data_IF_713472095863
#
_entry.id   IF_713472095863
#
_cell.length_a   1.000
_cell.length_b   1.000
_cell.length_c   1.000
_cell.angle_alpha   90.00
_cell.angle_beta   90.00
_cell.angle_gamma   90.00
#
_symmetry.space_group_name_H-M   'P 1'
#
loop_
_entity.id
_entity.type
_entity.pdbx_description
1 polymer ?
#
# COMPACT_ATOMS: atom_id res chain seq x y z
N UNK A 1 2.39 1.29 34.67
CA UNK A 1 1.42 0.63 34.55
C UNK A 1 0.98 0.41 32.94
N UNK A 2 1.57 -1.10 32.30
CA UNK A 2 1.72 -1.22 31.52
C UNK A 2 0.52 -0.56 30.16
N UNK A 3 0.51 -0.24 28.94
CA UNK A 3 -0.84 0.00 28.18
C UNK A 3 -1.00 -0.97 27.56
N UNK A 4 -2.06 -1.62 27.11
CA UNK A 4 -2.55 -2.58 26.00
C UNK A 4 -3.52 -2.20 25.08
N UNK A 5 -3.21 -2.52 24.04
CA UNK A 5 -4.43 -2.38 23.12
C UNK A 5 -5.52 -2.48 23.02
N UNK A 6 -6.29 -2.05 22.45
CA UNK A 6 -8.19 -2.43 22.42
C UNK A 6 -7.99 -3.28 21.46
N UNK A 7 -7.10 -3.14 20.58
CA UNK A 7 -7.00 -4.26 19.36
C UNK A 7 -5.98 -4.20 18.90
N UNK A 8 -5.71 -6.16 18.77
CA UNK A 8 -4.13 -6.01 17.93
C UNK A 8 -3.72 -5.38 16.59
N UNK A 9 -2.79 -4.23 16.79
CA UNK A 9 -2.95 -3.61 16.10
C UNK A 9 -1.66 -3.92 14.70
N UNK A 10 -0.99 -4.23 13.56
CA UNK A 10 0.23 -4.33 13.04
C UNK A 10 0.76 -3.22 11.99
N UNK A 11 1.89 -2.65 12.36
CA UNK A 11 1.98 -1.21 11.78
C UNK A 11 3.23 -2.13 10.76
N UNK A 12 3.50 -1.34 9.56
CA UNK A 12 4.84 -1.43 8.09
C UNK A 12 5.32 -0.22 8.27
N UNK A 13 6.66 -0.21 8.11
CA UNK A 13 7.42 0.63 7.44
C UNK A 13 7.88 0.86 6.74
N UNK A 14 8.24 1.61 4.89
CA UNK A 14 8.89 1.50 4.59
C UNK A 14 9.29 3.22 3.60
N UNK A 15 10.31 3.65 4.21
CA UNK A 15 10.57 4.92 3.35
C UNK A 15 11.18 5.15 1.96
N UNK A 16 11.51 3.87 1.37
CA UNK A 16 11.92 4.16 0.01
C UNK A 16 13.21 4.91 -0.57
N UNK A 17 14.21 4.93 0.16
CA UNK A 17 15.34 5.85 0.16
C UNK A 17 16.07 5.72 -1.00
N UNK A 18 16.00 5.13 -1.66
CA UNK A 18 16.44 4.73 -3.38
C UNK A 18 15.24 4.94 -4.51
N UNK A 19 14.12 5.85 -3.93
CA UNK A 19 13.14 6.30 -4.70
C UNK A 19 12.79 7.61 -4.30
N UNK A 20 13.08 8.56 -5.24
CA UNK A 20 12.12 10.11 -5.52
C UNK A 20 11.76 10.62 -6.78
N UNK A 21 11.20 11.29 -6.98
CA UNK A 21 10.44 11.81 -8.08
C UNK A 21 11.20 13.08 -8.45
N UNK A 22 11.90 14.19 -7.42
CA UNK A 22 12.96 14.76 -7.66
C UNK A 22 13.47 15.29 -6.13
N UNK A 23 14.85 15.73 -5.94
CA UNK A 23 15.34 16.61 -5.06
C UNK A 23 14.58 17.55 -4.09
N UNK A 24 14.04 18.09 -4.80
CA UNK A 24 12.74 19.20 -4.16
C UNK A 24 11.61 18.83 -4.31
N UNK A 25 10.88 17.78 -4.65
CA UNK A 25 9.24 17.58 -4.26
C UNK A 25 8.97 17.51 -3.24
N UNK A 26 8.10 17.71 -2.33
CA UNK A 26 7.71 17.07 -0.97
C UNK A 26 7.55 15.77 -0.90
N UNK A 27 7.35 14.93 -1.85
CA UNK A 27 6.82 13.54 -1.41
C UNK A 27 8.43 12.66 -1.67
N UNK A 28 9.19 12.60 -0.48
CA UNK A 28 10.54 12.03 0.31
C UNK A 28 10.20 11.44 0.83
N UNK A 29 11.61 10.28 1.17
CA UNK A 29 11.77 9.20 2.49
C UNK A 29 11.67 9.76 3.55
N UNK A 30 12.16 11.07 3.92
CA UNK A 30 11.90 12.17 4.98
C UNK A 30 10.58 11.73 5.86
N UNK A 31 9.42 12.14 5.45
CA UNK A 31 8.54 11.99 5.47
C UNK A 31 7.97 10.46 5.73
N UNK A 32 8.35 9.68 5.53
CA UNK A 32 8.04 8.38 6.70
C UNK A 32 9.06 8.31 7.12
N UNK A 33 10.23 8.60 7.28
CA UNK A 33 11.25 8.19 7.99
C UNK A 33 11.13 9.13 9.39
N UNK A 34 10.70 10.11 9.20
CA UNK A 34 10.56 11.29 10.58
C UNK A 34 8.94 10.24 11.17
N UNK A 35 7.94 10.13 10.56
CA UNK A 35 6.70 9.96 11.16
C UNK A 35 7.05 8.14 11.95
N UNK A 36 8.28 7.20 10.89
CA UNK A 36 8.93 6.23 12.02
C UNK A 36 9.70 6.04 13.11
N UNK A 37 10.27 7.62 13.01
CA UNK A 37 11.01 7.57 13.92
C UNK A 37 10.79 8.33 15.85
N UNK A 38 9.43 9.11 15.32
CA UNK A 38 8.60 9.72 16.14
C UNK A 38 7.39 8.40 16.88
N UNK A 39 7.09 7.38 15.69
CA UNK A 39 6.25 6.39 16.72
C UNK A 39 7.05 5.68 17.75
N UNK A 40 8.96 5.34 17.09
CA UNK A 40 9.70 4.56 18.23
C UNK A 40 9.80 5.72 19.30
N UNK A 41 10.48 6.99 19.29
CA UNK A 41 9.95 7.72 20.44
C UNK A 41 9.02 7.82 21.17
N UNK A 42 7.91 7.79 20.81
CA UNK A 42 6.38 7.94 21.55
C UNK A 42 6.86 6.57 22.35
N UNK A 43 7.45 5.87 22.16
CA UNK A 43 6.82 4.09 22.26
C UNK A 43 5.65 3.30 21.98
N UNK A 44 5.26 3.67 20.96
CA UNK A 44 4.15 2.80 20.66
C UNK A 44 4.26 1.23 20.04
N UNK A 45 5.26 0.97 19.90
CA UNK A 45 5.92 -0.39 20.11
C UNK A 45 5.84 -0.89 21.48
N UNK A 46 6.18 -0.48 22.52
CA UNK A 46 6.01 -0.73 24.22
C UNK A 46 4.68 -1.12 24.41
N UNK A 47 3.50 -0.12 23.90
CA UNK A 47 2.14 -1.45 23.85
C UNK A 47 1.78 -2.30 23.87
N UNK A 48 1.44 -3.45 24.57
CA UNK A 48 0.72 -4.56 24.39
C UNK A 48 -0.38 -4.76 23.16
N UNK A 49 -0.08 -5.07 22.19
CA UNK A 49 -0.74 -5.68 21.31
C UNK A 49 -0.38 -4.83 19.74
N UNK A 50 0.42 -3.85 19.83
CA UNK A 50 0.90 -3.64 18.65
C UNK A 50 2.31 -4.41 18.35
N UNK A 51 2.29 -4.40 17.07
CA UNK A 51 3.27 -5.54 16.54
C UNK A 51 4.25 -4.47 15.35
N UNK A 52 5.27 -4.76 14.98
CA UNK A 52 5.88 -4.11 13.68
C UNK A 52 6.26 -5.29 13.12
N UNK A 53 5.71 -5.38 11.76
CA UNK A 53 6.08 -6.21 10.50
C UNK A 53 6.95 -5.57 9.51
N UNK A 54 7.74 -6.30 9.08
CA UNK A 54 8.87 -6.27 7.71
C UNK A 54 8.07 -6.27 6.98
N UNK A 55 8.32 -5.32 5.55
CA UNK A 55 7.10 -5.12 4.49
C UNK A 55 8.22 -6.69 3.55
N UNK A 56 7.28 -7.39 3.03
CA UNK A 56 7.74 -8.80 1.90
C UNK A 56 7.79 -8.34 0.50
N UNK A 57 8.21 -8.69 -0.32
CA UNK A 57 8.46 -8.60 -1.71
C UNK A 57 6.95 -9.01 -2.29
N UNK A 58 6.45 -8.18 -3.41
CA UNK A 58 5.40 -8.49 -4.39
C UNK A 58 6.36 -9.40 -5.45
N UNK A 59 5.69 -10.19 -6.18
CA UNK A 59 6.32 -11.11 -7.38
C UNK A 59 6.11 -10.49 -8.32
N UNK A 60 6.72 -10.15 -9.77
CA UNK A 60 6.18 -9.77 -10.70
C UNK A 60 4.94 -10.47 -11.23
N UNK A 61 4.67 -12.05 -11.11
CA UNK A 61 3.01 -11.94 -11.17
C UNK A 61 2.06 -11.47 -10.42
N UNK A 62 2.29 -11.05 -9.51
CA UNK A 62 1.26 -10.82 -8.46
C UNK A 62 0.78 -9.22 -9.14
N UNK A 63 1.76 -8.06 -9.73
CA UNK A 63 1.40 -6.92 -10.65
C UNK A 63 0.73 -7.14 -11.23
N UNK A 64 1.23 -8.64 -12.41
CA UNK A 64 0.42 -8.92 -13.00
C UNK A 64 -0.99 -9.39 -13.10
N UNK A 65 -1.57 -9.52 -11.77
CA UNK A 65 -2.60 -9.81 -12.08
C UNK A 65 -3.66 -8.88 -11.95
N UNK A 66 -2.67 -7.58 -12.16
CA UNK A 66 -3.63 -6.01 -12.11
C UNK A 66 -3.51 -5.57 -13.06
N UNK A 67 -2.04 -5.26 -13.42
CA UNK A 67 -1.50 -4.58 -14.84
C UNK A 67 -1.06 -5.51 -15.63
N UNK A 68 -1.97 -4.50 -16.57
CA UNK A 68 -0.49 -4.89 -18.20
C UNK A 68 0.36 -4.27 -18.27
N UNK A 69 1.55 -4.65 -18.01
CA UNK A 69 2.69 -3.61 -17.83
C UNK A 69 3.27 -3.46 -19.43
N UNK A 70 4.17 -2.22 -19.85
CA UNK A 70 4.46 -1.89 -21.04
C UNK A 70 5.88 -1.25 -20.84
N UNK A 71 7.11 -1.46 -21.68
CA UNK A 71 6.86 -2.79 -22.30
C UNK A 71 6.96 -4.18 -21.06
N UNK A 72 6.88 -4.28 -19.89
CA UNK A 72 7.36 -5.05 -18.77
C UNK A 72 6.87 -4.55 -17.39
N UNK A 73 7.35 -5.50 -16.72
CA UNK A 73 6.72 -5.09 -15.19
C UNK A 73 8.26 -4.68 -14.51
N UNK A 74 9.25 -4.53 -15.28
CA UNK A 74 10.61 -4.53 -14.92
C UNK A 74 10.85 -3.00 -15.62
N UNK A 75 10.43 -2.37 -16.22
CA UNK A 75 9.86 -1.34 -17.48
C UNK A 75 9.75 -0.70 -16.97
N UNK A 76 8.04 -0.52 -15.21
CA UNK A 76 7.48 0.23 -14.97
C UNK A 76 7.90 0.45 -13.32
N UNK A 77 8.45 -0.73 -12.69
CA UNK A 77 8.67 -0.58 -11.42
C UNK A 77 9.46 -1.00 -11.09
N UNK A 78 10.04 -0.17 -9.84
CA UNK A 78 11.17 -1.09 -9.61
C UNK A 78 11.38 -1.44 -7.80
N UNK A 79 12.33 -1.69 -7.87
CA UNK A 79 12.53 -2.80 -5.79
C UNK A 79 11.14 -1.88 -5.09
N UNK A 80 11.60 -0.22 -4.69
CA UNK A 80 11.00 0.21 -3.70
C UNK A 80 9.48 0.29 -4.29
N UNK A 81 8.83 -0.33 -5.13
CA UNK A 81 7.58 -0.42 -6.09
C UNK A 81 7.22 -1.73 -5.34
N UNK A 82 8.02 -2.43 -5.75
CA UNK A 82 7.45 -4.22 -5.34
C UNK A 82 7.36 -4.32 -3.48
N UNK A 83 8.60 -3.27 -2.53
CA UNK A 83 8.57 -3.16 -1.57
C UNK A 83 7.04 -2.90 -0.81
N UNK A 84 6.68 -1.53 -1.47
CA UNK A 84 5.58 -0.83 -1.26
C UNK A 84 4.44 -2.04 -1.20
N UNK A 85 4.16 -2.57 -2.23
CA UNK A 85 3.23 -3.35 -2.63
C UNK A 85 3.19 -4.43 -1.69
N UNK A 86 4.58 -4.89 -1.60
CA UNK A 86 4.73 -6.33 -0.36
C UNK A 86 4.43 -5.67 1.46
N UNK A 87 3.96 -4.53 1.80
CA UNK A 87 4.04 -3.93 3.10
C UNK A 87 2.54 -3.93 2.74
N UNK A 88 1.97 -3.20 1.95
CA UNK A 88 0.65 -4.11 2.11
C UNK A 88 -0.18 -5.26 2.14
N UNK A 89 0.62 -5.94 1.48
CA UNK A 89 0.75 -7.36 1.43
C UNK A 89 0.50 -7.94 2.71
N UNK A 90 1.40 -7.50 3.43
CA UNK A 90 2.09 -8.06 5.02
C UNK A 90 1.11 -7.78 6.03
N UNK A 91 0.57 -6.70 5.77
CA UNK A 91 -0.50 -6.26 6.70
C UNK A 91 -1.79 -7.11 6.23
N UNK A 92 -2.52 -6.76 5.04
CA UNK A 92 -3.68 -7.58 4.36
C UNK A 92 -3.53 -9.26 4.83
N UNK A 93 -2.21 -10.00 4.95
CA UNK A 93 -2.02 -11.57 5.35
C UNK A 93 -1.89 -11.41 6.86
N UNK A 94 -1.30 -10.87 7.38
CA UNK A 94 -1.51 -10.83 9.19
C UNK A 94 -2.63 -10.43 9.51
N UNK A 95 -4.04 -9.83 8.88
CA UNK A 95 -5.49 -9.77 8.93
C UNK A 95 -6.12 -10.97 8.97
N UNK A 96 -5.97 -11.52 8.19
CA UNK A 96 -6.69 -12.47 7.82
C UNK A 96 -6.27 -13.96 8.08
N UNK A 97 -4.40 -13.94 8.25
CA UNK A 97 -4.05 -15.20 9.31
C UNK A 97 -4.62 -14.88 10.39
N UNK A 98 -5.55 -13.67 11.34
CA UNK A 98 -5.47 -13.40 12.77
C UNK A 98 -4.38 -13.13 13.74
N UNK A 99 -3.36 -12.70 13.54
CA UNK A 99 -2.31 -12.12 13.91
C UNK A 99 -2.62 -10.97 14.27
N UNK A 100 -3.62 -10.28 13.74
CA UNK A 100 -3.71 -8.74 14.47
C UNK A 100 -4.92 -8.72 13.80
N UNK A 101 -5.99 -7.30 14.17
CA UNK A 101 -7.31 -7.12 14.03
C UNK A 101 -7.45 -6.13 13.09
N UNK A 102 -6.41 -4.98 13.11
CA UNK A 102 -6.29 -3.89 11.93
C UNK A 102 -4.74 -3.70 11.79
N UNK A 103 -4.57 -3.29 10.55
CA UNK A 103 -3.04 -2.94 10.28
C UNK A 103 -2.97 -1.46 9.45
N UNK A 104 -1.56 -1.22 9.60
CA UNK A 104 -1.40 0.06 8.90
C UNK A 104 -0.23 0.15 8.64
N UNK A 105 -0.04 -0.24 6.49
CA UNK A 105 1.24 -0.03 5.91
C UNK A 105 1.72 1.63 5.92
N UNK A 106 2.59 2.17 6.70
CA UNK A 106 3.27 3.54 5.51
C UNK A 106 4.54 3.25 4.82
N UNK A 107 4.10 2.78 3.81
CA UNK A 107 4.96 2.44 2.66
C UNK A 107 4.68 3.50 1.44
N UNK A 108 6.10 3.50 1.10
CA UNK A 108 5.78 4.22 -0.30
C UNK A 108 7.17 3.77 -1.65
N UNK A 109 6.90 3.95 -2.73
CA UNK A 109 6.12 4.60 -3.85
C UNK A 109 4.18 4.76 -3.13
N UNK A 110 3.49 5.61 -3.72
CA UNK A 110 1.86 5.57 -3.81
C UNK A 110 1.49 4.91 -4.78
N UNK A 111 0.20 4.44 -5.35
CA UNK A 111 -0.23 3.36 -6.15
C UNK A 111 -1.79 3.76 -7.27
N UNK A 112 -2.39 4.84 -6.12
CA UNK A 112 -3.54 5.07 -6.80
C UNK A 112 -4.58 5.57 -8.09
N UNK A 113 -3.28 6.22 -8.96
CA UNK A 113 -3.39 6.61 -10.05
C UNK A 113 -2.73 5.66 -10.95
N UNK A 114 -2.01 4.67 -10.57
CA UNK A 114 -1.48 3.40 -11.55
C UNK A 114 -2.90 2.54 -12.21
N UNK A 115 -3.25 2.94 -13.17
CA UNK A 115 -4.57 2.53 -13.84
C UNK A 115 -4.09 0.76 -14.52
N UNK A 116 -5.46 -0.11 -15.15
CA UNK A 116 -4.69 -1.37 -15.46
C UNK A 116 -3.77 -1.22 -16.89
N UNK A 117 -3.73 -0.61 -17.48
CA UNK A 117 -2.86 -0.36 -18.15
C UNK A 117 -1.57 0.88 -18.39
N UNK A 118 0.29 0.11 -17.74
CA UNK A 118 0.61 1.22 -17.06
C UNK A 118 1.82 1.21 -18.15
N UNK A 119 2.66 2.38 -18.02
CA UNK A 119 3.61 2.49 -19.34
C UNK A 119 4.89 3.36 -18.92
N UNK A 120 4.75 3.55 -17.34
CA UNK A 120 5.37 4.80 -16.05
C UNK A 120 4.45 5.05 -14.99
N UNK A 121 5.04 5.91 -14.65
CA UNK A 121 4.52 6.87 -13.22
C UNK A 121 3.40 8.29 -13.93
N UNK A 122 2.42 7.95 -13.26
CA UNK A 122 1.34 8.58 -13.59
C UNK A 122 0.94 9.37 -11.90
N UNK A 123 0.55 10.34 -11.12
CA UNK A 123 0.76 11.53 -10.17
C UNK A 123 1.88 10.43 -9.35
N UNK A 124 3.10 10.35 -9.82
CA UNK A 124 3.97 9.59 -9.25
C UNK A 124 3.33 8.27 -8.63
N UNK A 125 2.44 7.44 -9.40
CA UNK A 125 2.60 5.66 -9.05
C UNK A 125 2.58 5.40 -10.38
N UNK A 126 3.55 4.08 -10.27
CA UNK A 126 3.93 3.22 -10.88
C UNK A 126 2.46 1.70 -11.72
N UNK A 127 2.45 1.90 -10.05
CA UNK A 127 2.01 0.25 -10.05
C UNK A 127 0.60 0.59 -8.64
N UNK A 128 -0.41 -0.04 -8.69
CA UNK A 128 -1.59 0.19 -7.94
C UNK A 128 -1.09 -0.95 -6.78
N UNK A 129 -0.52 -0.42 -5.66
CA UNK A 129 0.05 -1.13 -4.32
C UNK A 129 -1.45 -1.83 -3.49
N UNK A 130 -2.42 -0.94 -3.70
CA UNK A 130 -4.16 -1.44 -3.04
C UNK A 130 -4.40 -2.44 -3.77
N UNK A 131 -4.64 -2.58 -5.02
CA UNK A 131 -4.86 -3.20 -6.20
C UNK A 131 -4.37 -4.40 -6.16
N UNK A 132 -2.86 -4.89 -6.55
CA UNK A 132 -1.74 -5.94 -6.13
C UNK A 132 -2.12 -6.61 -4.79
N UNK A 133 -2.23 -5.62 -3.37
CA UNK A 133 -2.45 -6.51 -2.04
C UNK A 133 -4.14 -7.24 -2.34
N UNK A 134 -4.93 -6.64 -2.73
CA UNK A 134 -6.61 -7.03 -3.00
C UNK A 134 -6.80 -8.60 -3.36
N UNK A 135 -5.94 -8.34 -4.76
CA UNK A 135 -5.99 -8.93 -5.77
C UNK A 135 -4.82 -10.56 -5.54
N UNK A 136 -3.63 -10.22 -4.47
CA UNK A 136 -3.04 -11.04 -4.17
C UNK A 136 -3.71 -11.68 -3.27
N UNK A 137 -4.52 -11.23 -2.35
CA UNK A 137 -5.47 -11.70 -1.14
C UNK A 137 -6.70 -12.48 -1.61
N UNK A 138 -7.34 -11.96 -2.56
CA UNK A 138 -8.13 -12.98 -3.36
C UNK A 138 -7.75 -14.24 -3.90
N UNK A 139 -6.72 -14.19 -4.46
CA UNK A 139 -6.11 -15.87 -4.92
C UNK A 139 -5.50 -16.58 -3.71
N UNK A 140 -5.58 -15.90 -2.61
CA UNK A 140 -4.37 -16.60 -1.96
C UNK A 140 -5.89 -17.23 -0.65
N UNK A 141 -6.50 -16.27 -0.26
CA UNK A 141 -7.08 -16.37 0.74
C UNK A 141 -9.14 -16.98 0.22
N UNK A 142 -9.37 -16.40 -0.87
CA UNK A 142 -10.69 -16.29 -1.51
C UNK A 142 -11.22 -15.16 -1.04
N UNK A 143 -10.83 -14.05 -0.30
CA UNK A 143 -11.98 -13.20 0.01
C UNK A 143 -12.83 -12.93 -1.09
N UNK A 144 -14.20 -12.35 -0.66
CA UNK A 144 -14.92 -12.33 -1.95
C UNK A 144 -15.37 -10.33 -2.07
N UNK A 145 -16.04 -9.79 -1.16
CA UNK A 145 -16.11 -8.48 -1.36
C UNK A 145 -15.31 -8.02 -0.48
N UNK A 146 -14.94 -6.64 -1.01
CA UNK A 146 -13.92 -5.68 -0.45
C UNK A 146 -14.31 -3.67 -0.64
N UNK A 147 -14.24 -3.29 0.45
CA UNK A 147 -14.26 -1.75 0.05
C UNK A 147 -12.72 -1.13 0.31
N UNK A 148 -12.68 -0.48 -0.92
CA UNK A 148 -11.82 1.24 -0.82
C UNK A 148 -11.97 2.25 -0.18
N UNK A 149 -11.64 2.80 0.24
CA UNK A 149 -12.01 4.09 1.06
C UNK A 149 -10.35 5.16 0.90
N UNK A 150 -10.55 5.63 -0.33
CA UNK A 150 -9.73 6.44 -0.75
C UNK A 150 -9.65 7.91 -0.38
N UNK A 151 -8.75 8.48 1.00
CA UNK A 151 -8.96 10.13 1.04
C UNK A 151 -7.82 10.79 0.81
N UNK A 152 -6.77 9.87 -0.23
CA UNK A 152 -5.99 11.10 -0.81
C UNK A 152 -6.84 12.30 -1.22
N UNK A 153 -6.21 13.79 -1.14
CA UNK A 153 -6.68 14.98 -1.85
C UNK A 153 -6.87 14.94 -3.93
N UNK A 154 -6.28 13.44 -4.04
CA UNK A 154 -6.70 13.87 -5.70
C UNK A 154 -7.39 12.75 -5.78
N UNK A 155 -8.29 12.58 -6.87
CA UNK A 155 -9.40 10.97 -7.37
C UNK A 155 -8.24 9.74 -7.55
N UNK A 156 -8.54 8.86 -6.82
CA UNK A 156 -8.05 7.45 -7.15
C UNK A 156 -7.77 6.74 -8.30
N UNK A 157 -7.91 7.59 -9.58
CA UNK A 157 -8.66 7.25 -10.87
C UNK A 157 -7.90 5.84 -11.77
N UNK A 158 -6.75 5.31 -11.22
CA UNK A 158 -6.26 4.34 -11.26
C UNK A 158 -6.81 3.22 -10.70
N UNK A 159 -6.97 3.21 -9.31
CA UNK A 159 -8.16 2.38 -8.59
C UNK A 159 -9.59 2.13 -9.34
N UNK A 160 -10.51 3.51 -9.58
CA UNK A 160 -11.32 3.62 -10.18
C UNK A 160 -10.97 2.40 -11.43
N UNK A 161 -10.38 2.91 -12.44
CA UNK A 161 -10.25 2.25 -13.77
C UNK A 161 -9.78 0.73 -13.33
N UNK A 162 -9.46 0.29 -12.54
CA UNK A 162 -8.54 -1.39 -11.81
C UNK A 162 -10.60 -1.99 -11.72
N UNK A 163 -11.47 -1.21 -10.95
CA UNK A 163 -12.52 -2.11 -10.25
C UNK A 163 -13.77 -1.41 -10.66
N UNK A 164 -13.32 -0.73 -12.11
CA UNK A 164 -15.03 -0.37 -12.56
C UNK A 164 -16.25 -1.25 -12.83
N UNK A 165 -15.72 -2.52 -13.46
CA UNK A 165 -16.51 -3.53 -13.44
C UNK A 165 -16.46 -4.50 -12.73
N UNK A 166 -15.66 -4.36 -11.69
CA UNK A 166 -15.83 -5.36 -10.66
C UNK A 166 -17.00 -5.66 -9.66
N UNK A 167 -18.08 -5.80 -9.13
CA UNK A 167 -18.98 -6.36 -8.36
C UNK A 167 -18.87 -6.15 -7.49
N UNK A 168 -17.57 -6.94 -6.65
CA UNK A 168 -17.50 -7.55 -5.29
C UNK A 168 -16.40 -6.50 -5.02
N UNK A 169 -15.83 -5.13 -5.74
CA UNK A 169 -15.24 -4.12 -5.16
C UNK A 169 -16.10 -3.00 -4.86
N UNK A 170 -16.31 -2.50 -3.68
CA UNK A 170 -16.65 -1.03 -3.64
C UNK A 170 -15.27 -0.05 -3.55
N UNK A 171 -15.78 1.49 -4.61
CA UNK A 171 -14.35 1.87 -4.27
C UNK A 171 -15.24 3.50 -3.98
N UNK A 172 -14.83 3.79 -3.27
CA UNK A 172 -14.83 5.66 -2.55
C UNK A 172 -13.95 6.30 -2.67
N UNK A 173 -13.94 7.26 -3.49
CA UNK A 173 -13.01 8.55 -3.56
C UNK A 173 -13.19 9.89 -2.58
N UNK A 174 -12.41 10.34 -1.66
CA UNK A 174 -13.10 11.96 -0.96
C UNK A 174 -11.98 12.28 -1.73
N UNK A 175 -12.10 13.46 -2.47
CA UNK A 175 -11.20 14.16 -3.08
C UNK A 175 -11.41 15.72 -3.49
N UNK A 176 -10.38 16.58 -3.22
CA UNK A 176 -10.23 18.06 -3.66
C UNK A 176 -11.71 18.12 -5.21
N UNK A 177 -12.52 18.81 -5.48
CA UNK A 177 -12.60 19.48 -6.51
C UNK A 177 -11.85 19.95 -7.68
N UNK A 178 -11.59 19.56 -8.83
CA UNK A 178 -10.09 19.91 -9.52
C UNK A 178 -10.37 20.89 -10.10
#
# INVERSE_FOLDING_TARGET
>A
MQLTAKHKTGLVFFPAFDWAISPTHPEREERLLYTQDQVFEEGLFDIEGITEFKPDLVRAQDVERVHFCVPDVWGVATESHFISAGGAKTIGMAVLNQQIEKGFALVRPPGHHAMRVVHGARGFCNINIEAIMIEFLRAAYKIDKVAIVDTDCHHGDGTQDIYWHDPDTLFISIHQDG
#
